data_IF_473992354456
#
_entry.id   IF_473992354456
#
_cell.length_a   1.000
_cell.length_b   1.000
_cell.length_c   1.000
_cell.angle_alpha   90.00
_cell.angle_beta   90.00
_cell.angle_gamma   90.00
#
_symmetry.space_group_name_H-M   'P 1'
#
loop_
_entity.id
_entity.type
_entity.pdbx_description
1 polymer ?
#
# COMPACT_ATOMS: atom_id res chain seq x y z
N UNK A 1 10.23 7.01 -1.60
CA UNK A 1 9.61 6.58 -0.22
C UNK A 1 9.65 7.15 1.39
N UNK A 2 10.36 7.24 1.55
CA UNK A 2 10.74 7.90 3.01
C UNK A 2 9.50 9.12 3.45
N UNK A 3 9.97 9.93 2.47
CA UNK A 3 8.98 10.92 2.77
C UNK A 3 7.57 11.03 2.79
N UNK A 4 7.08 9.81 1.58
CA UNK A 4 5.80 9.42 1.58
C UNK A 4 5.51 8.60 3.17
N UNK A 5 5.93 7.69 3.32
CA UNK A 5 5.76 7.16 4.43
C UNK A 5 5.85 8.17 5.96
N UNK A 6 6.82 9.16 6.26
CA UNK A 6 6.60 10.18 7.39
C UNK A 6 4.54 11.02 6.82
N UNK A 7 4.55 11.41 5.58
CA UNK A 7 3.40 11.77 5.49
C UNK A 7 1.80 11.01 5.52
N UNK A 8 2.25 9.92 5.87
CA UNK A 8 1.19 8.44 5.45
C UNK A 8 1.24 8.57 6.93
N UNK A 9 2.43 8.58 7.89
CA UNK A 9 2.15 8.25 9.07
C UNK A 9 1.63 9.22 9.98
N UNK A 10 1.73 10.42 9.25
CA UNK A 10 1.18 11.30 10.58
C UNK A 10 -0.15 11.74 10.29
N UNK A 11 -0.73 11.83 8.47
CA UNK A 11 -1.97 11.93 8.21
C UNK A 11 -3.00 11.24 8.19
N UNK A 12 -2.32 10.21 8.30
CA UNK A 12 -3.46 8.68 8.28
C UNK A 12 -4.05 9.02 9.92
N UNK A 13 -3.63 8.77 10.96
CA UNK A 13 -3.99 9.23 12.19
C UNK A 13 -4.79 10.36 12.47
N UNK A 14 -4.51 11.44 12.15
CA UNK A 14 -5.12 12.56 11.91
C UNK A 14 -6.17 12.72 11.36
N UNK A 15 -6.45 12.13 10.11
CA UNK A 15 -7.74 12.09 9.32
C UNK A 15 -8.66 11.16 9.84
N UNK A 16 -8.36 10.20 10.14
CA UNK A 16 -9.22 9.45 11.42
C UNK A 16 -9.81 9.69 12.32
N UNK A 17 -8.78 10.03 13.14
CA UNK A 17 -9.19 10.90 14.63
C UNK A 17 -10.06 12.36 14.96
N UNK A 18 -10.25 13.01 13.44
CA UNK A 18 -10.45 14.56 13.26
C UNK A 18 -11.43 14.66 12.03
N UNK A 19 -11.26 13.92 10.85
CA UNK A 19 -11.90 14.19 10.02
C UNK A 19 -12.84 13.18 9.77
N UNK A 20 -14.10 13.33 10.18
CA UNK A 20 -15.23 12.29 10.16
C UNK A 20 -16.44 12.17 8.87
N UNK A 21 -16.59 13.87 8.10
CA UNK A 21 -17.29 13.72 7.19
C UNK A 21 -16.55 14.01 5.94
N UNK A 22 -17.13 13.44 5.02
CA UNK A 22 -16.90 13.28 3.63
C UNK A 22 -15.38 14.14 3.54
N UNK A 23 -14.06 12.84 2.97
CA UNK A 23 -12.84 13.72 2.70
C UNK A 23 -12.89 13.81 1.84
N UNK A 24 -12.25 15.54 1.68
CA UNK A 24 -12.06 16.44 0.51
C UNK A 24 -11.41 15.64 -0.60
N UNK A 25 -11.88 15.87 -2.30
CA UNK A 25 -11.33 15.45 -3.16
C UNK A 25 -9.95 15.10 -3.20
N UNK A 26 -9.03 16.55 -2.47
CA UNK A 26 -7.74 16.23 -2.66
C UNK A 26 -7.39 15.32 -1.98
N UNK A 27 -7.65 14.88 -0.22
CA UNK A 27 -7.44 13.92 0.68
C UNK A 27 -7.43 12.48 -0.03
N UNK A 28 -8.84 12.38 -0.81
CA UNK A 28 -8.52 11.26 -1.30
C UNK A 28 -7.82 11.13 -2.81
N UNK A 29 -7.70 11.60 -3.70
CA UNK A 29 -6.55 11.81 -4.50
C UNK A 29 -5.24 11.60 -3.53
N UNK A 30 -5.04 12.57 -2.53
CA UNK A 30 -3.36 12.06 -2.47
C UNK A 30 -3.08 10.86 -1.77
N UNK A 31 -4.14 10.37 -1.07
CA UNK A 31 -4.54 8.94 -0.21
C UNK A 31 -3.83 7.84 -1.36
N UNK A 32 -4.71 7.96 -2.92
CA UNK A 32 -5.35 7.23 -3.93
C UNK A 32 -3.60 6.91 -4.21
N UNK A 33 -2.71 8.41 -4.61
CA UNK A 33 -1.70 8.46 -5.36
C UNK A 33 -0.77 8.14 -4.29
N UNK A 34 -0.49 7.97 -2.71
CA UNK A 34 0.26 6.97 -2.22
C UNK A 34 0.29 5.94 -2.15
N UNK A 35 -0.86 5.41 -2.07
CA UNK A 35 -0.98 3.67 -2.04
C UNK A 35 -0.51 3.48 -3.39
N UNK A 36 -0.25 3.93 -4.14
CA UNK A 36 -0.11 3.21 -6.05
C UNK A 36 1.46 3.59 -5.87
N UNK A 37 2.12 4.69 -5.45
CA UNK A 37 3.06 4.81 -5.67
C UNK A 37 4.01 3.98 -4.63
N UNK A 38 3.11 3.75 -3.03
CA UNK A 38 3.86 2.22 -2.55
C UNK A 38 3.74 0.70 -3.24
N UNK A 39 2.97 0.63 -4.23
CA UNK A 39 2.55 -0.21 -4.62
C UNK A 39 3.95 -0.63 -5.79
N UNK A 40 3.94 0.32 -6.37
CA UNK A 40 5.38 0.25 -7.17
C UNK A 40 6.55 0.03 -6.37
N UNK A 41 7.02 0.53 -5.26
CA UNK A 41 8.15 0.35 -5.04
C UNK A 41 8.09 -1.28 -4.59
N UNK A 42 7.16 -1.79 -4.40
CA UNK A 42 6.95 -3.78 -4.01
C UNK A 42 7.59 -4.06 -5.34
N UNK A 43 7.61 -3.24 -6.86
CA UNK A 43 8.16 -3.72 -7.80
C UNK A 43 9.79 -3.49 -7.90
N UNK A 44 9.84 -2.75 -7.66
CA UNK A 44 11.38 -1.75 -7.22
C UNK A 44 12.35 -2.76 -6.66
N UNK A 45 11.73 -3.13 -5.29
CA UNK A 45 12.24 -3.89 -4.46
C UNK A 45 12.63 -5.21 -5.03
N UNK A 46 11.60 -5.89 -6.26
CA UNK A 46 12.16 -7.50 -6.66
C UNK A 46 13.22 -7.02 -7.33
N UNK A 47 13.87 -5.50 -7.60
CA UNK A 47 15.09 -5.33 -8.52
C UNK A 47 16.01 -4.56 -7.86
N UNK A 48 15.86 -4.27 -6.33
CA UNK A 48 16.99 -3.97 -5.65
C UNK A 48 18.11 -5.17 -5.19
N UNK A 49 19.28 -5.05 -5.31
CA UNK A 49 19.92 -5.80 -4.80
C UNK A 49 20.55 -6.26 -3.63
N UNK A 50 20.75 -6.97 -3.19
CA UNK A 50 20.75 -7.40 -1.40
C UNK A 50 21.89 -7.49 -1.10
N UNK A 51 22.60 -7.01 0.31
CA UNK A 51 24.06 -6.90 0.94
C UNK A 51 23.80 -8.63 1.61
N UNK A 52 24.80 -9.60 1.31
CA UNK A 52 24.73 -10.68 1.61
C UNK A 52 25.31 -10.61 3.08
N UNK A 53 26.19 -9.94 2.97
CA UNK A 53 27.35 -10.25 4.29
C UNK A 53 27.38 -8.64 4.99
N UNK A 54 27.46 -8.73 6.22
CA UNK A 54 27.52 -7.46 7.36
C UNK A 54 28.77 -6.35 6.88
N UNK A 55 29.68 -6.89 5.84
CA UNK A 55 30.77 -6.31 5.65
C UNK A 55 30.63 -5.57 4.46
N UNK A 56 29.54 -5.95 3.54
CA UNK A 56 28.99 -5.42 2.38
C UNK A 56 30.09 -5.86 1.21
N UNK A 57 31.00 -7.04 1.18
CA UNK A 57 31.96 -7.25 0.41
C UNK A 57 31.27 -8.19 -0.59
N UNK A 58 30.01 -8.69 -0.72
CA UNK A 58 29.23 -9.32 -1.36
C UNK A 58 27.75 -8.60 -1.84
N UNK A 59 27.26 -8.26 -2.99
CA UNK A 59 26.20 -7.85 -3.57
C UNK A 59 25.71 -8.70 -4.44
N UNK A 60 24.45 -9.55 -4.17
CA UNK A 60 23.86 -10.29 -4.86
C UNK A 60 23.17 -9.71 -5.77
N UNK A 61 23.13 -9.70 -7.21
CA UNK A 61 22.30 -9.01 -8.28
C UNK A 61 21.46 -10.03 -9.16
N UNK A 62 21.48 -11.08 -8.56
CA UNK A 62 20.56 -11.79 -9.18
C UNK A 62 19.11 -12.04 -8.72
N UNK A 63 18.68 -11.86 -9.96
CA UNK A 63 16.89 -11.58 -9.70
C UNK A 63 16.06 -12.66 -9.51
N UNK A 64 16.53 -13.57 -9.58
CA UNK A 64 15.95 -14.40 -8.75
C UNK A 64 16.04 -15.12 -7.24
N UNK A 65 17.44 -14.60 -6.71
CA UNK A 65 17.98 -15.05 -5.55
C UNK A 65 17.37 -13.73 -4.85
N UNK A 66 16.85 -12.44 -5.26
CA UNK A 66 16.44 -11.63 -4.83
C UNK A 66 14.92 -11.55 -4.71
N UNK A 67 14.41 -12.18 -5.60
CA UNK A 67 12.84 -12.47 -5.96
C UNK A 67 12.56 -13.21 -4.30
N UNK A 68 13.53 -14.58 -4.76
CA UNK A 68 12.84 -15.62 -3.45
C UNK A 68 13.37 -14.97 -1.95
N UNK A 69 14.53 -14.14 -1.75
CA UNK A 69 14.94 -13.49 -0.09
C UNK A 69 13.52 -12.15 -0.35
N UNK A 70 13.42 -11.35 -0.80
CA UNK A 70 12.19 -11.00 -1.05
C UNK A 70 10.82 -10.90 -0.06
N UNK A 71 10.32 -12.40 -1.08
CA UNK A 71 9.41 -13.07 -0.77
C UNK A 71 9.17 -13.66 0.46
N UNK A 72 10.48 -14.10 0.88
CA UNK A 72 10.50 -14.59 2.50
C UNK A 72 10.59 -13.81 3.45
N UNK A 73 10.98 -12.53 3.03
CA UNK A 73 11.11 -11.60 4.27
C UNK A 73 9.92 -10.52 4.65
N UNK A 74 10.21 -9.60 3.36
CA UNK A 74 9.13 -8.29 3.62
C UNK A 74 7.99 -8.01 2.68
N UNK A 75 7.70 -9.24 1.61
CA UNK A 75 6.84 -8.46 0.41
C UNK A 75 5.75 -8.87 0.71
N UNK A 76 5.55 -9.78 2.32
CA UNK A 76 3.92 -9.64 2.93
C UNK A 76 3.62 -8.78 3.44
N UNK A 77 4.52 -7.76 4.10
CA UNK A 77 4.06 -6.48 5.16
C UNK A 77 4.44 -5.65 3.51
N UNK A 78 5.13 -5.40 2.46
CA UNK A 78 4.76 -4.32 2.01
C UNK A 78 3.51 -4.87 0.77
N UNK A 79 3.27 -6.00 0.73
CA UNK A 79 1.68 -6.26 0.17
C UNK A 79 0.46 -5.51 0.77
N UNK A 80 0.74 -5.84 2.49
CA UNK A 80 -0.49 -5.65 3.10
C UNK A 80 -0.27 -3.68 3.14
N UNK A 81 0.53 -3.30 3.57
CA UNK A 81 0.58 -2.10 3.84
C UNK A 81 0.30 -1.09 2.40
N UNK A 82 0.34 -1.82 1.24
CA UNK A 82 0.38 -1.58 -0.09
C UNK A 82 -1.19 -1.48 -0.30
N UNK A 83 -2.06 -2.00 0.03
CA UNK A 83 -3.62 -2.02 -0.56
C UNK A 83 -4.11 -1.17 -0.09
N UNK A 84 -4.71 -0.84 -1.06
CA UNK A 84 -6.22 0.10 -0.89
C UNK A 84 -7.32 0.08 0.15
N UNK A 85 -7.46 -0.42 1.36
CA UNK A 85 -8.40 -1.31 2.25
C UNK A 85 -9.49 -0.39 2.19
N UNK A 86 -9.67 1.07 2.33
CA UNK A 86 -10.57 1.36 2.56
C UNK A 86 -11.53 2.12 1.00
N UNK A 87 -10.76 2.38 0.08
CA UNK A 87 -11.33 1.54 -1.17
C UNK A 87 -12.14 0.59 -1.62
N UNK A 88 -11.56 -0.34 -1.59
CA UNK A 88 -12.17 -1.92 -1.56
C UNK A 88 -13.15 -2.12 -0.76
N UNK A 89 -13.34 -2.17 0.58
CA UNK A 89 -14.63 -1.87 1.16
C UNK A 89 -15.70 -0.80 1.02
N UNK A 90 -15.31 0.36 0.63
CA UNK A 90 -16.58 1.27 0.24
C UNK A 90 -16.90 0.71 -1.26
N UNK A 91 -16.26 -0.16 -1.84
CA UNK A 91 -16.75 -0.29 -3.22
C UNK A 91 -17.68 -1.69 -2.79
N UNK A 92 -17.26 -2.32 -2.02
CA UNK A 92 -17.85 -3.62 -1.99
C UNK A 92 -19.59 -3.22 -0.87
N UNK A 93 -19.47 -2.49 -0.04
CA UNK A 93 -20.65 -1.50 0.79
C UNK A 93 -21.43 -1.01 -0.28
N UNK A 94 -21.42 -0.25 -1.17
CA UNK A 94 -22.27 0.59 -2.39
C UNK A 94 -23.00 -0.52 -2.95
N UNK A 95 -22.23 -1.85 -3.52
CA UNK A 95 -22.72 -2.64 -4.11
C UNK A 95 -23.99 -3.25 -3.43
N UNK A 96 -23.61 -3.66 -2.43
CA UNK A 96 -24.89 -3.95 -1.40
C UNK A 96 -25.88 -2.90 -1.00
N UNK A 97 -25.90 -2.07 -0.99
CA UNK A 97 -26.41 -0.77 -0.95
C UNK A 97 -27.68 -0.98 -1.80
N UNK A 98 -26.84 -0.78 -3.04
CA UNK A 98 -27.54 -1.18 -4.35
C UNK A 98 -28.84 -2.12 -4.50
N UNK A 99 -28.23 -3.23 -4.14
CA UNK A 99 -28.99 -4.53 -4.28
C UNK A 99 -30.14 -4.84 -3.00
N UNK A 100 -29.84 -3.68 -2.12
CA UNK A 100 -31.23 -3.92 -1.32
C UNK A 100 -32.08 -2.98 -1.70
N UNK A 101 -31.92 -2.05 -2.39
CA UNK A 101 -33.06 -1.00 -2.66
C UNK A 101 -33.97 -1.27 -4.09
N UNK A 102 -33.58 -2.86 -4.80
CA UNK A 102 -34.92 -3.58 -5.42
C UNK A 102 -35.89 -4.24 -4.64
N UNK A 103 -36.93 -3.87 -4.51
CA UNK A 103 -37.67 -4.57 -3.65
C UNK A 103 -38.29 -5.92 -4.85
N UNK A 104 -38.77 -7.16 -3.90
CA UNK A 104 -38.64 -8.54 -4.64
C UNK A 104 -40.03 -8.01 -5.32
N UNK A 105 -40.36 -8.47 -6.80
CA UNK A 105 -41.56 -8.42 -7.79
C UNK A 105 -42.67 -8.85 -7.21
#
# INVERSE_FOLDING_TARGET
MLILLILNLITLPVGIAFFNEDPNQFWTCFNAISDTIFFLDIFVNFRTGIIKNDYADEIVLNPREIAIHYLRTWFILDLISSLPIDYIVNAVTTDRTDSELIPPL
#
